data_IF_942796741509
#
_entry.id   IF_942796741509
#
_cell.length_a   1.000
_cell.length_b   1.000
_cell.length_c   1.000
_cell.angle_alpha   90.00
_cell.angle_beta   90.00
_cell.angle_gamma   90.00
#
_symmetry.space_group_name_H-M   'P 1'
#
loop_
_entity.id
_entity.type
_entity.pdbx_description
1 polymer ?
#
# COMPACT_ATOMS: atom_id res chain seq x y z
N UNK A 1 4.71 9.08 -4.12
CA UNK A 1 4.34 7.81 -3.85
C UNK A 1 2.83 7.87 -4.34
N UNK A 2 1.56 8.37 -3.85
CA UNK A 2 0.58 7.75 -3.91
C UNK A 2 0.04 7.76 -5.36
N UNK A 3 0.67 8.55 -6.64
CA UNK A 3 0.35 8.89 -7.73
C UNK A 3 0.47 7.01 -8.48
N UNK A 4 2.24 6.96 -8.11
CA UNK A 4 2.89 5.31 -8.36
C UNK A 4 1.76 3.90 -7.61
N UNK A 5 1.12 4.22 -6.38
CA UNK A 5 0.61 3.68 -5.85
C UNK A 5 -0.82 3.08 -6.45
N UNK A 6 -1.92 4.46 -6.98
CA UNK A 6 -2.74 4.67 -7.94
C UNK A 6 -2.72 3.72 -8.89
N UNK A 7 -1.70 3.56 -10.14
CA UNK A 7 -1.61 3.29 -10.62
C UNK A 7 -1.58 1.67 -10.53
N UNK A 8 -0.61 0.94 -9.59
CA UNK A 8 -0.66 -0.51 -8.94
C UNK A 8 -1.78 -0.73 -8.63
N UNK A 9 -3.06 -0.20 -8.14
CA UNK A 9 -4.38 -0.19 -7.62
C UNK A 9 -5.04 -0.98 -8.98
N UNK A 10 -4.88 0.60 -9.82
CA UNK A 10 -5.36 0.46 -11.33
C UNK A 10 -5.51 -1.35 -11.85
N UNK A 11 -3.83 -1.00 -11.91
CA UNK A 11 -3.49 -2.57 -12.62
C UNK A 11 -3.89 -3.77 -11.82
N UNK A 12 -4.12 -3.92 -10.91
CA UNK A 12 -4.49 -4.61 -9.98
C UNK A 12 -6.15 -5.25 -10.73
N UNK A 13 -6.98 -4.07 -10.22
CA UNK A 13 -8.55 -3.70 -10.54
C UNK A 13 -8.78 -3.96 -12.01
N UNK A 14 -7.94 -3.77 -12.86
CA UNK A 14 -8.18 -4.20 -14.22
C UNK A 14 -7.57 -5.60 -14.93
N UNK A 15 -6.46 -6.06 -14.09
CA UNK A 15 -6.12 -7.47 -14.28
C UNK A 15 -5.10 -8.07 -13.41
N UNK A 16 -6.55 -9.20 -12.47
CA UNK A 16 -5.92 -9.18 -11.33
C UNK A 16 -4.86 -10.77 -11.57
N UNK A 17 -5.01 -10.87 -12.57
CA UNK A 17 -4.63 -12.48 -13.62
C UNK A 17 -2.97 -11.56 -13.60
N UNK A 18 -2.03 -10.82 -13.37
CA UNK A 18 -1.21 -10.23 -14.06
C UNK A 18 -0.08 -10.48 -12.34
N UNK A 19 -0.86 -10.44 -11.42
CA UNK A 19 -0.03 -10.08 -10.00
C UNK A 19 -0.26 -11.41 -9.25
N UNK A 20 0.28 -12.40 -8.40
CA UNK A 20 0.89 -13.17 -7.95
C UNK A 20 -0.38 -13.69 -6.93
N UNK A 21 -1.12 -13.05 -6.59
CA UNK A 21 -1.90 -13.04 -5.77
C UNK A 21 -3.34 -12.81 -6.01
N UNK A 22 -4.57 -13.18 -5.81
CA UNK A 22 -6.22 -12.63 -5.99
C UNK A 22 -6.81 -12.08 -4.60
N UNK A 23 -5.68 -11.71 -3.41
CA UNK A 23 -5.72 -11.33 -2.40
C UNK A 23 -4.63 -10.72 -1.88
N UNK A 24 -5.01 -9.28 -2.18
CA UNK A 24 -3.58 -7.90 -2.31
C UNK A 24 -4.77 -6.50 -2.39
N UNK A 25 -4.11 -5.46 -1.72
CA UNK A 25 -4.52 -4.13 -0.99
C UNK A 25 -3.23 -3.44 -1.23
N UNK A 26 -2.94 -2.30 -1.91
CA UNK A 26 -2.38 -1.30 -2.05
C UNK A 26 -2.61 -0.90 -0.90
N UNK A 27 -1.80 0.30 0.01
CA UNK A 27 -2.51 1.17 0.57
C UNK A 27 -1.43 2.45 0.50
N UNK A 28 -1.62 3.40 0.92
CA UNK A 28 -1.28 5.01 0.18
C UNK A 28 -1.00 5.19 1.70
N UNK A 29 -0.68 6.56 1.51
CA UNK A 29 -0.34 7.61 2.68
C UNK A 29 -1.00 8.26 3.95
N UNK A 30 -2.56 8.04 3.10
CA UNK A 30 -3.78 8.44 3.62
C UNK A 30 -3.51 7.35 5.07
N UNK A 31 -3.94 6.17 4.78
CA UNK A 31 -3.76 5.07 5.73
C UNK A 31 -2.58 5.07 6.80
N UNK A 32 -1.30 5.65 6.54
CA UNK A 32 -0.40 6.40 7.56
C UNK A 32 -0.67 7.41 8.70
N UNK A 33 -1.27 8.06 7.66
CA UNK A 33 -1.74 9.70 8.39
C UNK A 33 -2.70 9.75 9.53
N UNK A 34 -4.12 8.51 9.28
CA UNK A 34 -5.02 7.98 10.13
C UNK A 34 -4.01 7.39 11.38
N UNK A 35 -3.57 6.20 10.98
CA UNK A 35 -3.06 5.18 11.35
C UNK A 35 -2.07 6.52 13.22
N UNK A 36 -1.37 7.16 12.48
CA UNK A 36 -1.05 8.29 13.00
C UNK A 36 -1.64 8.98 14.41
N UNK A 37 -2.59 9.25 13.67
CA UNK A 37 -3.84 10.25 14.35
C UNK A 37 -4.24 9.66 15.36
N UNK A 38 -4.54 8.34 15.07
CA UNK A 38 -5.42 7.50 16.08
C UNK A 38 -4.36 6.64 16.74
N UNK A 39 -3.55 7.07 16.76
CA UNK A 39 -2.44 5.51 18.10
C UNK A 39 -2.07 6.08 19.09
N UNK A 40 -2.27 7.04 19.69
CA UNK A 40 -2.73 7.58 21.22
C UNK A 40 -4.18 6.75 21.53
N UNK A 41 -5.13 6.94 20.72
CA UNK A 41 -6.48 5.51 21.14
C UNK A 41 -6.24 4.54 21.42
N UNK A 42 -5.33 3.60 20.48
CA UNK A 42 -5.14 2.66 20.49
C UNK A 42 -3.56 2.01 21.42
N UNK A 43 -3.34 3.43 22.12
CA UNK A 43 -2.11 3.16 23.31
C UNK A 43 -3.13 3.13 24.32
N UNK A 44 -3.84 3.96 24.42
CA UNK A 44 -4.95 3.95 25.77
C UNK A 44 -5.79 2.56 25.93
N UNK A 45 -6.40 2.26 24.91
CA UNK A 45 -7.55 1.52 25.13
C UNK A 45 -7.14 -0.06 25.75
N UNK A 46 -7.71 -0.62 26.49
CA UNK A 46 -7.36 -1.57 27.56
C UNK A 46 -7.49 -3.05 26.50
N UNK A 47 -5.77 -4.11 26.61
CA UNK A 47 -6.18 -5.53 25.75
C UNK A 47 -6.87 -6.28 26.68
N UNK A 48 -7.76 -6.96 25.80
CA UNK A 48 -8.16 -8.26 26.55
C UNK A 48 -7.36 -8.89 27.32
N UNK A 49 -7.87 -10.21 27.74
CA UNK A 49 -7.39 -11.03 28.96
C UNK A 49 -5.65 -11.64 28.31
N UNK A 50 -5.48 -12.08 26.88
CA UNK A 50 -4.58 -12.49 26.50
C UNK A 50 -3.46 -11.22 26.30
N UNK A 51 -3.74 -10.36 26.60
CA UNK A 51 -2.68 -9.34 26.55
C UNK A 51 -2.79 -8.64 24.58
N UNK A 52 -4.13 -9.38 24.06
CA UNK A 52 -4.48 -9.04 22.54
C UNK A 52 -5.86 -8.10 22.85
N UNK A 53 -6.20 -7.69 21.31
CA UNK A 53 -7.80 -7.34 21.79
C UNK A 53 -7.86 -5.73 21.43
N UNK A 54 -6.61 -4.94 21.66
CA UNK A 54 -6.81 -3.00 21.58
C UNK A 54 -7.38 -3.00 20.04
N UNK A 55 -8.61 -2.05 20.00
CA UNK A 55 -9.32 -1.48 19.16
C UNK A 55 -8.00 -0.85 18.26
N UNK A 56 -7.92 -1.62 16.74
CA UNK A 56 -7.33 -0.73 15.94
C UNK A 56 -7.68 0.64 15.76
N UNK A 57 -6.66 1.49 15.62
CA UNK A 57 -6.93 2.83 14.92
C UNK A 57 -8.43 2.88 14.27
N UNK A 58 -8.93 4.08 13.95
CA UNK A 58 -10.04 3.77 12.94
C UNK A 58 -10.19 3.17 11.78
N UNK A 59 -10.89 2.45 11.52
CA UNK A 59 -11.34 1.30 10.05
C UNK A 59 -9.98 0.86 9.60
N UNK A 60 -8.37 0.95 10.50
CA UNK A 60 -7.46 -0.33 10.41
C UNK A 60 -8.11 -1.20 10.59
N UNK A 61 -9.40 -2.01 11.12
CA UNK A 61 -10.39 -3.20 11.93
C UNK A 61 -10.52 -3.37 10.13
N UNK A 62 -11.20 -2.32 9.79
CA UNK A 62 -11.86 -3.11 8.34
C UNK A 62 -10.94 -3.21 7.43
N UNK A 63 -9.81 -2.38 7.41
CA UNK A 63 -8.79 -3.02 6.51
C UNK A 63 -8.07 -4.69 6.66
N UNK A 64 -7.95 -5.06 8.16
CA UNK A 64 -7.37 -6.31 8.69
C UNK A 64 -8.20 -7.13 8.16
N UNK A 65 -10.02 -7.19 8.84
CA UNK A 65 -10.64 -8.02 8.49
C UNK A 65 -11.30 -8.32 7.08
N UNK A 66 -10.10 -7.04 6.08
CA UNK A 66 -10.22 -7.16 4.25
C UNK A 66 -11.57 -7.05 4.00
N UNK A 67 -12.44 -6.04 4.26
CA UNK A 67 -13.97 -5.71 4.25
C UNK A 67 -13.84 -4.27 3.64
N UNK A 68 -12.36 -3.20 3.50
CA UNK A 68 -12.13 -2.68 2.62
C UNK A 68 -10.41 -2.89 2.00
N UNK A 69 -10.24 -2.21 0.84
CA UNK A 69 -11.28 -1.18 0.17
C UNK A 69 -12.37 -2.28 -0.60
N UNK A 70 -13.40 -1.84 -0.75
CA UNK A 70 -14.64 -2.32 -1.31
C UNK A 70 -14.27 -2.89 -2.85
N UNK A 71 -13.69 -2.06 -4.17
CA UNK A 71 -13.31 -3.01 -5.39
C UNK A 71 -12.17 -4.02 -4.96
N UNK A 72 -11.98 -4.63 -3.82
CA UNK A 72 -10.64 -5.79 -3.43
C UNK A 72 -10.88 -6.34 -2.23
N UNK A 73 -11.82 -5.88 -1.54
CA UNK A 73 -12.64 -7.11 -0.49
C UNK A 73 -12.22 -8.29 -0.79
N UNK A 74 -11.24 -8.91 0.47
CA UNK A 74 -10.92 -10.62 0.44
C UNK A 74 -11.83 -11.12 1.51
N UNK A 75 -13.03 -10.19 2.03
CA UNK A 75 -13.54 -11.21 3.23
C UNK A 75 -13.16 -11.86 3.97
N UNK A 76 -11.73 -11.63 4.47
CA UNK A 76 -10.88 -12.61 5.54
C UNK A 76 -9.76 -11.88 5.64
N UNK A 77 -9.35 -12.50 7.13
CA UNK A 77 -8.53 -11.70 8.30
C UNK A 77 -7.24 -11.26 7.51
N UNK A 78 -6.37 -10.42 6.94
CA UNK A 78 -4.88 -10.32 6.76
C UNK A 78 -4.12 -10.56 7.76
N UNK A 79 -2.93 -11.38 7.35
CA UNK A 79 -1.62 -11.30 8.38
C UNK A 79 -0.91 -10.41 7.99
N UNK A 80 -0.22 -9.83 9.12
CA UNK A 80 1.13 -9.09 9.04
C UNK A 80 2.60 -9.55 8.89
N UNK A 81 3.25 -9.75 7.85
CA UNK A 81 4.71 -9.80 8.44
C UNK A 81 5.76 -8.84 7.69
N UNK A 82 6.87 -8.85 8.48
CA UNK A 82 7.77 -7.79 8.70
C UNK A 82 8.78 -8.55 7.39
N UNK A 83 9.15 -8.51 6.25
CA UNK A 83 10.20 -8.97 4.98
C UNK A 83 11.84 -8.29 5.35
N UNK A 84 12.67 -8.52 5.95
CA UNK A 84 14.06 -7.98 6.48
C UNK A 84 15.13 -8.64 6.03
N UNK A 85 14.91 -10.33 5.78
CA UNK A 85 15.77 -10.95 4.60
C UNK A 85 15.47 -10.55 3.26
N UNK A 86 16.77 -10.51 2.35
CA UNK A 86 16.55 -10.35 0.81
C UNK A 86 15.59 -8.97 0.56
N UNK A 87 15.79 -8.07 1.55
CA UNK A 87 15.24 -6.70 0.86
C UNK A 87 15.98 -5.89 0.88
N UNK A 88 16.47 -5.61 -0.59
CA UNK A 88 17.71 -5.15 -1.25
C UNK A 88 17.74 -3.29 0.11
N UNK A 89 18.86 -2.89 -0.61
CA UNK A 89 19.18 -1.28 -0.04
C UNK A 89 19.36 -0.70 -1.26
N UNK A 90 19.12 0.74 -0.82
CA UNK A 90 19.39 1.80 -1.46
C UNK A 90 20.09 2.88 -1.29
N UNK A 91 20.88 3.88 -1.99
CA UNK A 91 21.12 5.13 -1.11
C UNK A 91 20.01 5.89 -0.63
N UNK A 92 20.71 6.88 0.47
CA UNK A 92 20.07 8.24 0.88
C UNK A 92 19.56 8.85 -0.28
N UNK A 93 17.89 9.55 -0.33
CA UNK A 93 17.58 9.77 -1.28
C UNK A 93 16.70 9.06 -2.68
N UNK A 94 17.28 7.68 -2.57
CA UNK A 94 16.69 7.21 -3.69
C UNK A 94 15.66 6.16 -3.45
N UNK A 95 15.04 6.22 -1.66
CA UNK A 95 14.38 5.13 -0.83
C UNK A 95 12.93 5.22 -1.83
N UNK A 96 12.37 6.29 -1.96
CA UNK A 96 10.59 6.15 -2.39
C UNK A 96 10.51 5.29 -3.66
N UNK A 97 11.57 5.34 -4.77
CA UNK A 97 11.57 5.16 -6.48
C UNK A 97 11.58 3.49 -5.80
N UNK A 98 13.13 3.01 -5.01
CA UNK A 98 13.46 1.84 -4.69
C UNK A 98 11.87 0.58 -4.00
N UNK A 99 11.42 1.91 -2.83
CA UNK A 99 10.44 0.85 -2.46
C UNK A 99 9.23 0.85 -2.80
N UNK A 100 9.18 1.73 -4.30
CA UNK A 100 7.40 1.58 -4.89
C UNK A 100 7.78 0.54 -6.12
N UNK A 101 9.49 0.15 -6.91
CA UNK A 101 9.64 -0.61 -7.38
C UNK A 101 9.80 -2.14 -6.71
N UNK A 102 9.95 -2.60 -5.35
CA UNK A 102 10.41 -3.06 -4.99
C UNK A 102 8.16 -3.96 -4.29
N UNK A 103 7.49 -3.18 -4.41
CA UNK A 103 6.10 -3.41 -3.66
C UNK A 103 5.75 -3.95 -5.59
N UNK A 104 5.81 -3.04 -6.02
CA UNK A 104 5.72 -3.99 -7.68
C UNK A 104 6.25 -5.29 -8.12
N UNK A 105 7.71 -5.02 -8.16
CA UNK A 105 8.11 -6.66 -8.29
C UNK A 105 7.70 -7.59 -7.39
N UNK A 106 7.63 -7.36 -6.33
CA UNK A 106 6.68 -8.15 -4.48
C UNK A 106 5.59 -8.25 -5.13
N UNK A 107 4.55 -7.68 -5.80
CA UNK A 107 3.31 -8.01 -6.36
C UNK A 107 3.07 -8.49 -7.67
N UNK A 108 3.95 -8.71 -8.50
CA UNK A 108 4.43 -9.31 -9.86
C UNK A 108 4.82 -10.71 -9.28
N UNK A 109 5.08 -11.53 -8.32
CA UNK A 109 6.00 -12.31 -7.79
C UNK A 109 7.17 -12.57 -8.34
N UNK A 110 7.83 -11.39 -8.98
CA UNK A 110 9.11 -11.14 -9.30
C UNK A 110 10.21 -11.15 -8.92
N UNK A 111 11.27 -11.74 -9.11
CA UNK A 111 12.36 -10.56 -8.69
C UNK A 111 13.19 -9.67 -7.96
N UNK A 112 13.39 -9.06 -7.28
CA UNK A 112 13.54 -7.65 -7.54
C UNK A 112 15.03 -7.21 -8.25
N UNK A 113 14.70 -6.58 -9.28
CA UNK A 113 15.81 -6.20 -10.23
C UNK A 113 17.44 -5.93 -9.82
N UNK A 114 18.63 -6.50 -10.03
CA UNK A 114 20.15 -6.25 -9.27
C UNK A 114 20.60 -4.97 -10.16
N UNK A 115 19.91 -5.08 -11.28
CA UNK A 115 20.05 -3.62 -12.54
C UNK A 115 19.42 -2.73 -11.77
N UNK A 116 18.84 -2.63 -10.83
CA UNK A 116 18.43 -1.56 -9.91
C UNK A 116 19.42 -0.22 -9.39
N UNK A 117 20.98 -0.45 -10.11
CA UNK A 117 21.72 -0.26 -9.60
C UNK A 117 21.55 1.83 -9.50
N UNK A 118 22.85 2.06 -8.94
CA UNK A 118 23.45 3.57 -8.83
C UNK A 118 23.40 4.50 -10.37
N UNK A 119 23.57 3.34 -11.74
CA UNK A 119 23.92 4.22 -12.59
C UNK A 119 22.62 4.25 -13.25
N UNK A 120 21.67 3.69 -12.96
CA UNK A 120 20.02 3.63 -13.61
C UNK A 120 18.65 4.30 -12.94
N UNK A 121 19.08 4.63 -11.97
CA UNK A 121 18.30 5.66 -11.01
C UNK A 121 17.10 7.25 -11.53
N UNK A 122 17.99 7.52 -12.29
CA UNK A 122 17.32 8.79 -12.89
C UNK A 122 16.45 8.10 -14.12
N UNK A 123 17.10 6.83 -15.48
CA UNK A 123 16.12 6.07 -16.52
C UNK A 123 15.03 5.27 -15.31
N UNK A 124 14.98 4.71 -14.08
CA UNK A 124 13.77 4.52 -13.14
C UNK A 124 12.56 5.37 -12.79
N UNK A 125 13.62 6.91 -12.44
CA UNK A 125 12.49 7.54 -12.00
C UNK A 125 11.77 8.53 -13.17
N UNK A 126 12.50 8.49 -14.62
CA UNK A 126 11.87 9.06 -16.19
C UNK A 126 10.53 8.26 -16.44
N UNK A 127 11.07 6.19 -16.14
CA UNK A 127 10.23 5.65 -16.58
C UNK A 127 8.80 5.63 -15.48
N UNK A 128 9.11 6.16 -14.56
CA UNK A 128 7.57 6.00 -13.06
C UNK A 128 7.05 7.47 -13.65
N UNK A 129 7.52 8.33 -13.62
CA UNK A 129 7.23 9.63 -14.22
C UNK A 129 6.37 9.60 -15.58
N UNK A 130 6.90 8.41 -16.41
CA UNK A 130 6.20 8.64 -18.13
C UNK A 130 4.77 7.22 -17.62
N UNK A 131 5.31 6.71 -16.57
CA UNK A 131 4.10 6.10 -16.63
C UNK A 131 3.04 6.24 -15.89
N UNK A 132 3.19 7.04 -14.70
CA UNK A 132 2.21 7.81 -14.12
C UNK A 132 1.40 9.31 -15.21
N UNK A 133 2.60 9.82 -16.03
CA UNK A 133 1.90 10.95 -16.88
C UNK A 133 0.66 9.90 -18.11
N UNK A 134 0.99 8.63 -18.56
CA UNK A 134 0.50 8.21 -19.04
C UNK A 134 -0.73 7.47 -18.49
N UNK A 135 -0.84 6.79 -17.80
CA UNK A 135 -1.64 6.48 -17.03
C UNK A 135 -2.69 6.97 -16.10
N UNK A 136 -2.53 7.51 -15.55
CA UNK A 136 -2.94 8.54 -15.05
C UNK A 136 -3.64 9.81 -15.38
N UNK A 137 -3.41 10.54 -16.30
CA UNK A 137 -3.82 11.31 -17.37
C UNK A 137 -5.02 11.19 -17.19
N UNK A 138 -5.87 9.72 -17.88
CA UNK A 138 -6.95 9.60 -18.32
C UNK A 138 -7.86 9.27 -17.05
N UNK A 139 -7.11 9.89 -15.74
CA UNK A 139 -7.92 9.58 -14.61
C UNK A 139 -7.90 10.91 -13.97
N UNK A 140 -8.45 12.03 -14.24
CA UNK A 140 -9.19 13.03 -13.15
C UNK A 140 -10.12 12.69 -12.35
N UNK A 141 -9.99 11.39 -12.00
CA UNK A 141 -12.08 11.08 -11.25
C UNK A 141 -11.40 9.83 -10.29
N UNK A 142 -10.16 9.21 -9.54
CA UNK A 142 -9.90 8.64 -8.93
C UNK A 142 -9.04 9.30 -7.45
N UNK A 143 -9.34 10.06 -7.20
CA UNK A 143 -9.34 10.14 -5.74
C UNK A 143 -9.72 9.52 -4.90
N UNK A 144 -9.51 8.33 -4.16
CA UNK A 144 -10.02 7.55 -3.58
C UNK A 144 -11.18 7.11 -3.42
N UNK A 145 -11.75 6.68 -4.35
CA UNK A 145 -13.50 6.23 -4.39
C UNK A 145 -14.03 5.47 -2.82
N UNK A 146 -13.26 5.15 -2.21
CA UNK A 146 -12.89 4.96 -0.60
C UNK A 146 -13.71 5.77 0.23
N UNK A 147 -13.66 7.06 -0.32
CA UNK A 147 -13.84 8.56 0.43
C UNK A 147 -13.17 7.93 2.32
N UNK A 148 -11.71 7.54 2.24
CA UNK A 148 -10.88 7.57 3.57
C UNK A 148 -10.92 8.55 4.41
N UNK A 149 -11.70 9.49 3.98
CA UNK A 149 -11.76 10.83 4.79
C UNK A 149 -12.96 10.63 5.34
N UNK A 150 -13.81 9.67 5.25
CA UNK A 150 -14.90 8.95 6.51
C UNK A 150 -14.65 7.79 7.14
N UNK A 151 -12.77 7.57 7.69
CA UNK A 151 -13.01 6.48 8.33
C UNK A 151 -13.20 6.95 10.14
N UNK A 152 -13.53 8.22 10.02
CA UNK A 152 -13.51 8.73 11.56
C UNK A 152 -15.10 8.76 12.14
N UNK A 153 -16.22 8.75 10.63
CA UNK A 153 -17.48 8.23 10.76
C UNK A 153 -18.10 7.10 11.33
N UNK A 154 -17.62 5.99 11.59
CA UNK A 154 -18.24 4.56 12.51
C UNK A 154 -17.92 4.04 13.92
N UNK A 155 -19.05 4.52 14.26
CA UNK A 155 -18.87 4.10 15.87
C UNK A 155 -18.22 3.07 16.05
#
# INVERSE_FOLDING_TARGET
MDAFINILRQRYQNHPEHFRSDRMCFLDHVFSRQWRASYPDFKSDAPDANGLGRRLPGGAWNYHAGVIPSFCQSKKPYTYARQTVGVPQCRAGDCGPFTLKYIECHALGIEFPTAFDKKHGKTIREKMALDIFRELSMCHEWENQDNDENLATYD
#
